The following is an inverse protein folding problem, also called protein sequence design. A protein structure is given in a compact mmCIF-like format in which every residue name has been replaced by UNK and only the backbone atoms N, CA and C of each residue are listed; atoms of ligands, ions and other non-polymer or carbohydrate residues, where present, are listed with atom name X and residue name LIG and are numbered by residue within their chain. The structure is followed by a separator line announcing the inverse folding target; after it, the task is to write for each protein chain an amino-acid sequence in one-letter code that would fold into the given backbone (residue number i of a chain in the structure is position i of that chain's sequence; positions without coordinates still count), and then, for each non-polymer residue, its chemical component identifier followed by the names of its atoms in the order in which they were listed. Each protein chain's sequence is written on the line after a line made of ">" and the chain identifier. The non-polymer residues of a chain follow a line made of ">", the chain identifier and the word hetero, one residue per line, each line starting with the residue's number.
data_IF_062621569386
#
_entry.id   IF_062621569386
#
_cell.length_a   1.000
_cell.length_b   1.000
_cell.length_c   1.000
_cell.angle_alpha   90.00
_cell.angle_beta   90.00
_cell.angle_gamma   90.00
#
_symmetry.space_group_name_H-M   'P 1'
#
loop_
_entity.id
_entity.type
_entity.pdbx_description
1 polymer ?
#
# COMPACT_ATOMS: atom_id res chain seq x y z
N UNK A 1 -9.47 -15.05 25.04
CA UNK A 1 -9.67 -14.05 23.75
C UNK A 1 -9.02 -14.42 22.64
N UNK A 2 -9.77 -14.67 21.34
CA UNK A 2 -8.59 -14.72 20.39
C UNK A 2 -8.43 -14.22 19.84
N UNK A 3 -6.82 -14.25 19.70
CA UNK A 3 -5.80 -13.20 19.58
C UNK A 3 -5.91 -12.86 18.05
N UNK A 4 -6.24 -10.84 17.99
CA UNK A 4 -6.60 -10.58 16.50
C UNK A 4 -5.20 -11.37 15.51
N UNK A 5 -5.61 -11.86 14.27
CA UNK A 5 -4.61 -12.45 13.12
C UNK A 5 -3.68 -11.40 12.59
N UNK A 6 -1.98 -11.05 13.02
CA UNK A 6 -1.97 -9.81 13.02
C UNK A 6 -1.81 -9.91 11.38
N UNK A 7 -1.48 -9.03 10.37
CA UNK A 7 -1.51 -8.63 9.24
C UNK A 7 -0.12 -9.63 8.24
N UNK A 8 1.18 -9.45 9.20
CA UNK A 8 2.32 -10.71 9.21
C UNK A 8 2.01 -11.84 8.82
N UNK A 9 0.81 -12.58 9.84
CA UNK A 9 0.42 -13.87 9.70
C UNK A 9 -0.39 -14.25 8.41
N UNK A 10 -1.67 -13.76 8.14
CA UNK A 10 -2.05 -13.12 7.35
C UNK A 10 -1.07 -13.57 5.77
N UNK A 11 -0.39 -12.40 5.32
CA UNK A 11 0.23 -12.51 4.08
C UNK A 11 1.48 -13.98 4.37
N UNK A 12 1.84 -14.35 5.31
CA UNK A 12 2.36 -15.61 5.12
C UNK A 12 1.53 -16.72 4.82
N UNK A 13 0.50 -16.60 5.53
CA UNK A 13 -0.64 -17.87 5.24
C UNK A 13 -0.89 -17.17 3.51
N UNK A 14 -0.75 -16.42 3.03
CA UNK A 14 -1.51 -15.95 1.69
C UNK A 14 0.03 -16.36 1.03
N UNK A 15 0.81 -16.45 1.10
CA UNK A 15 1.73 -16.83 0.38
C UNK A 15 2.24 -17.73 -0.61
N UNK A 16 1.37 -18.52 0.26
CA UNK A 16 1.54 -20.50 -0.49
C UNK A 16 0.40 -20.29 -1.89
N UNK A 17 -0.31 -19.62 -1.56
CA UNK A 17 -2.00 -19.61 -2.22
C UNK A 17 -1.67 -18.77 -3.48
N UNK A 18 -0.71 -18.94 -4.48
CA UNK A 18 -0.44 -18.68 -5.68
C UNK A 18 -1.36 -17.75 -7.08
N UNK A 19 -2.78 -18.46 -6.31
CA UNK A 19 -3.69 -17.99 -7.23
C UNK A 19 -4.27 -16.43 -7.05
N UNK A 20 -3.88 -16.36 -5.28
CA UNK A 20 -4.75 -15.00 -4.71
C UNK A 20 -3.66 -13.84 -4.63
N UNK A 21 -2.21 -14.15 -5.33
CA UNK A 21 -1.15 -13.41 -5.15
C UNK A 21 -1.40 -12.11 -6.17
N UNK A 22 -1.30 -10.97 -5.91
CA UNK A 22 -1.38 -9.93 -7.49
C UNK A 22 0.16 -9.17 -7.60
N UNK A 23 0.74 -9.45 -8.14
CA UNK A 23 1.79 -8.33 -8.44
C UNK A 23 1.58 -7.27 -9.38
N UNK A 24 1.54 -5.80 -8.74
CA UNK A 24 0.66 -5.22 -9.13
C UNK A 24 1.86 -3.30 -9.39
N UNK A 25 2.39 -3.03 -10.55
CA UNK A 25 3.29 -1.69 -10.77
C UNK A 25 1.90 -0.77 -10.87
N UNK A 26 2.35 0.18 -10.38
CA UNK A 26 1.91 2.11 -10.65
C UNK A 26 2.74 2.68 -11.40
N UNK A 27 2.35 3.32 -12.87
CA UNK A 27 2.75 4.04 -13.04
C UNK A 27 2.23 5.17 -13.84
N UNK A 28 2.75 6.01 -14.03
CA UNK A 28 2.27 7.73 -14.26
C UNK A 28 2.88 8.77 -14.64
N UNK A 29 2.62 9.63 -15.33
CA UNK A 29 3.40 10.59 -15.20
C UNK A 29 3.87 11.51 -14.30
N UNK A 30 5.19 12.64 -14.08
CA UNK A 30 4.82 13.04 -13.09
C UNK A 30 3.18 14.46 -12.70
N UNK A 31 3.11 14.37 -11.69
CA UNK A 31 2.27 15.18 -10.71
C UNK A 31 0.85 14.00 -10.74
N UNK A 32 0.56 13.12 -11.45
CA UNK A 32 -0.11 12.15 -11.88
C UNK A 32 -0.93 11.27 -10.19
N UNK A 33 -0.27 11.96 -9.62
CA UNK A 33 -1.20 11.25 -7.79
C UNK A 33 -0.75 9.91 -8.16
N UNK A 34 0.56 9.60 -8.48
CA UNK A 34 0.79 8.12 -8.10
C UNK A 34 0.96 7.77 -6.98
N UNK A 35 2.16 8.22 -6.19
CA UNK A 35 2.06 8.33 -4.40
C UNK A 35 0.49 8.55 -4.07
N UNK A 36 -0.19 9.33 -4.06
CA UNK A 36 -1.72 10.10 -3.15
C UNK A 36 -2.40 8.50 -3.67
N UNK A 37 -2.08 8.32 -4.92
CA UNK A 37 -3.77 6.72 -4.83
C UNK A 37 -3.01 5.74 -4.31
N UNK A 38 -1.48 5.63 -3.97
CA UNK A 38 -1.05 4.30 -3.98
C UNK A 38 -1.58 4.05 -2.28
N UNK A 39 -1.06 5.28 -1.41
CA UNK A 39 -1.62 5.94 -0.13
C UNK A 39 -2.77 5.68 0.37
N UNK A 40 -4.06 6.28 -0.33
CA UNK A 40 -5.41 6.03 -0.43
C UNK A 40 -5.46 4.51 -0.58
N UNK A 41 -4.58 3.54 -1.41
CA UNK A 41 -5.29 2.29 -1.40
C UNK A 41 -4.70 1.44 -0.34
N UNK A 42 -3.66 1.80 0.35
CA UNK A 42 -3.25 1.29 1.41
C UNK A 42 -4.27 1.57 2.34
N UNK A 43 -4.37 2.55 2.83
CA UNK A 43 -5.65 3.27 3.81
C UNK A 43 -6.63 2.36 3.57
N UNK A 44 -7.31 2.20 2.43
CA UNK A 44 -9.00 1.30 2.27
C UNK A 44 -8.86 0.02 2.85
N UNK A 45 -7.35 -0.66 2.62
CA UNK A 45 -7.63 -1.94 3.34
C UNK A 45 -6.83 -2.15 4.81
N UNK A 46 -6.68 -0.59 5.19
CA UNK A 46 -6.65 -0.42 6.93
C UNK A 46 -5.22 -0.95 6.99
N UNK A 47 -4.02 -1.04 6.28
CA UNK A 47 -2.79 -0.66 6.63
C UNK A 47 -2.17 0.59 6.79
N UNK A 48 -3.10 1.81 6.49
CA UNK A 48 -2.74 2.62 6.49
C UNK A 48 -3.63 3.64 7.72
N UNK A 49 -3.57 4.21 8.37
CA UNK A 49 -4.51 5.39 9.05
C UNK A 49 -4.99 6.82 8.05
N UNK A 50 -6.63 6.73 7.67
CA UNK A 50 -6.86 7.42 6.79
C UNK A 50 -6.16 9.05 6.91
N UNK A 51 -5.79 9.51 8.25
CA UNK A 51 -5.40 10.74 8.60
C UNK A 51 -4.38 10.90 7.55
N UNK A 52 -3.14 9.94 7.69
CA UNK A 52 -2.14 9.68 7.04
C UNK A 52 -1.39 9.47 5.72
N UNK A 53 -2.85 8.94 4.86
CA UNK A 53 -2.95 8.89 3.72
C UNK A 53 -2.95 9.91 3.10
N UNK A 54 -2.38 9.97 2.07
CA UNK A 54 -1.79 11.22 0.89
C UNK A 54 -1.16 12.51 1.64
N UNK A 55 -1.29 12.71 2.90
CA UNK A 55 -0.53 13.71 3.81
C UNK A 55 0.18 13.47 3.94
N UNK A 56 1.15 12.44 4.23
CA UNK A 56 2.50 11.97 4.84
C UNK A 56 3.83 11.42 3.29
N UNK A 57 2.63 10.90 1.89
CA UNK A 57 3.25 10.53 1.19
C UNK A 57 3.99 9.29 1.36
N UNK A 58 3.19 8.19 2.31
CA UNK A 58 4.40 7.34 2.79
C UNK A 58 5.36 6.46 2.04
N UNK A 59 4.68 6.45 0.60
CA UNK A 59 5.76 5.87 0.44
C UNK A 59 6.94 6.85 -0.63
N UNK A 60 6.86 7.71 -0.59
CA UNK A 60 7.61 8.79 -0.75
C UNK A 60 8.79 8.99 0.50
N UNK A 61 9.33 8.27 0.91
CA UNK A 61 10.19 8.27 2.34
C UNK A 61 11.34 8.94 2.21
N UNK A 62 11.96 9.19 1.13
CA UNK A 62 13.49 10.03 1.15
C UNK A 62 12.83 11.56 1.43
N UNK A 63 13.58 12.25 2.25
CA UNK A 63 14.07 13.27 2.08
C UNK A 63 13.64 14.47 0.76
N UNK A 64 14.56 14.34 0.12
CA UNK A 64 14.38 14.43 -1.59
C UNK A 64 12.80 14.29 -2.28
N UNK A 65 12.33 13.34 -2.10
CA UNK A 65 10.98 12.94 -2.38
C UNK A 65 9.80 13.56 -1.79
N UNK A 66 10.42 13.93 -0.30
CA UNK A 66 8.87 15.05 -0.31
C UNK A 66 9.48 15.95 0.08
N UNK A 67 10.08 17.01 -0.28
CA UNK A 67 10.89 18.39 -0.87
C UNK A 67 10.28 18.50 -1.95
N UNK A 68 10.53 17.57 -2.17
CA UNK A 68 10.08 17.99 -4.46
C UNK A 68 8.86 17.20 -4.84
N UNK A 69 8.24 16.76 -3.92
CA UNK A 69 6.98 16.31 -4.35
C UNK A 69 6.65 14.92 -5.47
N UNK A 70 8.09 14.15 -5.47
CA UNK A 70 8.41 13.12 -6.68
C UNK A 70 9.20 11.70 -6.27
N UNK A 71 8.48 10.63 -6.76
CA UNK A 71 9.15 9.82 -6.51
C UNK A 71 10.12 9.43 -7.75
N UNK A 72 11.65 9.25 -6.83
CA UNK A 72 12.57 9.26 -7.10
C UNK A 72 13.21 7.57 -7.40
N UNK A 73 12.40 6.51 -6.12
CA UNK A 73 12.79 5.37 -5.74
C UNK A 73 11.60 4.41 -5.92
N UNK A 74 11.32 3.47 -6.62
CA UNK A 74 9.99 2.51 -6.10
C UNK A 74 10.43 2.02 -4.55
N UNK A 75 8.69 2.03 -4.00
CA UNK A 75 8.66 2.08 -2.71
C UNK A 75 7.72 0.66 -3.29
N UNK A 76 8.10 -0.86 -2.76
CA UNK A 76 7.47 -1.80 -2.63
C UNK A 76 6.18 -2.10 -1.15
N UNK A 77 5.22 -2.53 -1.32
CA UNK A 77 3.97 -2.85 0.08
C UNK A 77 3.10 -3.85 -0.78
N UNK A 78 2.98 -4.28 0.53
CA UNK A 78 1.79 -5.91 0.04
C UNK A 78 0.90 -4.81 1.05
N UNK A 79 -0.78 -5.63 0.21
CA UNK A 79 -1.89 -5.48 0.62
C UNK A 79 -2.73 -6.80 0.88
N UNK A 80 -3.45 -6.69 1.84
CA UNK A 80 -4.29 -8.00 1.88
C UNK A 80 -5.51 -7.53 2.27
N UNK A 81 -6.69 -7.95 1.04
CA UNK A 81 -7.81 -7.44 0.90
C UNK A 81 -8.83 -8.62 0.68
N UNK A 82 -9.69 -8.27 1.39
CA UNK A 82 -10.92 -9.57 1.86
C UNK A 82 -11.95 -9.16 0.34
N UNK A 83 -12.23 -9.70 -0.55
CA UNK A 83 -13.63 -9.60 -1.62
C UNK A 83 -14.89 -9.87 -0.88
N UNK A 84 -15.58 -9.48 -0.18
CA UNK A 84 -16.83 -9.64 -0.40
C UNK A 84 -17.58 -10.20 -1.46
N UNK A 85 -17.92 -11.49 -1.57
CA UNK A 85 -18.90 -11.55 -2.98
C UNK A 85 -20.08 -11.48 -2.47
N UNK A 86 -20.59 -10.27 -3.16
CA UNK A 86 -22.05 -10.17 -3.56
C UNK A 86 -22.11 -11.69 -5.35
#
# INVERSE_FOLDING_TARGET
>A
MPEKESLTDKVVRLMNQQSRIRNIGVIAHVDHGKTTTCDTLLAGCGMLSEEKAGKQLYLDSEKVEQERQMTVKSSNVNMVYERERK
#
